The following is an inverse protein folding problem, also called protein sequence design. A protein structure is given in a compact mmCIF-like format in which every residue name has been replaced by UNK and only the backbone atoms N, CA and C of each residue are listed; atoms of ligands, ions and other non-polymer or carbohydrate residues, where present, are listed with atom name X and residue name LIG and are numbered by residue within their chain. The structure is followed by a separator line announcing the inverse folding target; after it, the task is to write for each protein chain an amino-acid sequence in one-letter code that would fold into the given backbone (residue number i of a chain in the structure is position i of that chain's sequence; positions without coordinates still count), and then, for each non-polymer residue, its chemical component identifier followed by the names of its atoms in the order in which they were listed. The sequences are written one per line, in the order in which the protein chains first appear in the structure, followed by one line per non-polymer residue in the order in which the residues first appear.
data_IF_735431613026
#
_entry.id   IF_735431613026
#
_cell.length_a   1.000
_cell.length_b   1.000
_cell.length_c   1.000
_cell.angle_alpha   90.00
_cell.angle_beta   90.00
_cell.angle_gamma   90.00
#
_symmetry.space_group_name_H-M   'P 1'
#
loop_
_entity.id
_entity.type
_entity.pdbx_description
1 polymer ?
#
# COMPACT_ATOMS: atom_id res chain seq x y z
N UNK A 1 -23.64 -25.15 -8.12
CA UNK A 1 -23.56 -23.57 -7.45
C UNK A 1 -22.32 -23.66 -7.05
N UNK A 2 -21.88 -22.68 -7.61
CA UNK A 2 -20.55 -22.75 -6.89
C UNK A 2 -20.64 -21.78 -5.51
N UNK A 3 -19.75 -22.67 -4.68
CA UNK A 3 -19.42 -21.44 -3.04
C UNK A 3 -18.78 -20.43 -3.76
N UNK A 4 -19.61 -19.20 -2.89
CA UNK A 4 -18.81 -17.84 -2.74
C UNK A 4 -18.26 -17.63 -1.05
N UNK A 5 -17.18 -17.41 -1.47
CA UNK A 5 -15.60 -17.70 -0.37
C UNK A 5 -15.21 -16.18 -0.49
N UNK A 6 -15.95 -15.32 0.68
CA UNK A 6 -15.29 -14.28 1.07
C UNK A 6 -14.14 -14.44 1.89
N UNK A 7 -13.00 -14.02 1.66
CA UNK A 7 -11.86 -13.29 2.85
C UNK A 7 -11.36 -11.97 2.42
N UNK A 8 -10.97 -11.51 3.20
CA UNK A 8 -10.69 -10.31 3.42
C UNK A 8 -9.41 -10.69 3.80
N UNK A 9 -7.89 -10.03 3.45
CA UNK A 9 -6.92 -9.70 4.08
C UNK A 9 -6.63 -8.61 3.51
N UNK A 10 -6.25 -7.04 4.19
CA UNK A 10 -5.90 -7.23 5.55
C UNK A 10 -6.77 -6.88 6.39
N UNK A 11 -6.67 -6.66 7.56
CA UNK A 11 -7.60 -6.12 8.43
C UNK A 11 -7.96 -4.56 8.18
N UNK A 12 -9.03 -4.01 7.84
CA UNK A 12 -9.05 -2.32 7.96
C UNK A 12 -9.08 -1.35 8.87
N UNK A 13 -8.88 -0.39 9.03
CA UNK A 13 -8.95 0.20 10.26
C UNK A 13 -9.28 1.89 9.32
N UNK A 14 -11.02 2.32 9.02
CA UNK A 14 -11.24 3.37 8.82
C UNK A 14 -11.44 4.61 9.50
N UNK A 15 -11.27 5.47 9.54
CA UNK A 15 -11.14 6.59 10.40
C UNK A 15 -10.73 7.71 10.20
N UNK A 16 -11.25 9.00 10.49
CA UNK A 16 -10.30 10.26 10.59
C UNK A 16 -9.20 10.04 12.23
N UNK A 17 -7.85 10.60 11.37
CA UNK A 17 -6.68 10.67 12.38
C UNK A 17 -6.48 9.06 12.82
N UNK A 18 -6.73 7.84 12.04
CA UNK A 18 -6.44 7.10 12.07
C UNK A 18 -4.98 6.67 12.04
N UNK A 19 -4.01 7.47 11.20
CA UNK A 19 -2.81 7.63 10.64
C UNK A 19 -1.84 8.06 11.85
N UNK A 20 -2.52 9.06 12.23
CA UNK A 20 -1.94 9.73 13.66
C UNK A 20 -1.80 9.11 14.83
N UNK A 21 -2.39 7.82 14.95
CA UNK A 21 -2.12 6.92 15.70
C UNK A 21 -2.17 5.53 15.89
N UNK A 22 -0.90 5.41 14.71
CA UNK A 22 -0.60 4.07 14.08
C UNK A 22 0.28 3.33 15.06
N UNK A 23 0.82 3.43 16.06
CA UNK A 23 1.78 3.01 16.89
C UNK A 23 0.59 2.18 17.56
N UNK A 24 -0.52 2.39 17.74
CA UNK A 24 -1.50 1.46 19.15
C UNK A 24 -1.31 0.25 18.17
N UNK A 25 -1.79 0.39 16.50
CA UNK A 25 -2.13 -0.67 16.02
C UNK A 25 -0.81 -1.53 15.05
N UNK A 26 0.24 -1.28 15.51
CA UNK A 26 1.52 -1.96 15.05
C UNK A 26 2.33 -2.79 15.88
N UNK A 27 1.65 -2.54 16.82
CA UNK A 27 2.83 -3.34 18.32
C UNK A 27 2.43 -4.86 18.29
N UNK A 28 1.46 -5.39 17.67
CA UNK A 28 1.28 -6.73 17.44
C UNK A 28 1.87 -7.81 16.68
N UNK A 29 2.91 -6.95 15.55
CA UNK A 29 3.47 -7.46 14.79
C UNK A 29 4.91 -7.27 14.83
N UNK A 30 5.70 -6.66 16.01
CA UNK A 30 6.58 -6.02 16.41
C UNK A 30 7.11 -4.68 16.76
N UNK A 31 8.21 -4.24 16.99
CA UNK A 31 8.79 -3.35 17.40
C UNK A 31 9.95 -2.65 16.70
N UNK A 32 10.07 -2.78 16.06
CA UNK A 32 11.09 -2.28 14.95
C UNK A 32 10.35 -2.53 13.10
N UNK A 33 10.69 -1.35 12.94
CA UNK A 33 9.77 -1.19 11.64
C UNK A 33 10.71 -0.38 10.70
N UNK A 34 10.32 -0.42 9.56
CA UNK A 34 10.88 0.64 8.37
C UNK A 34 9.60 1.12 8.10
N UNK A 35 9.66 2.42 7.95
CA UNK A 35 8.52 3.77 7.61
C UNK A 35 9.30 3.63 5.63
N UNK A 36 8.47 3.63 5.20
CA UNK A 36 8.47 3.84 3.61
C UNK A 36 7.36 5.10 3.85
N UNK A 37 8.41 6.15 3.54
CA UNK A 37 6.87 7.77 3.76
C UNK A 37 7.63 7.57 2.02
N UNK A 38 6.12 8.48 1.58
CA UNK A 38 6.55 8.99 0.65
C UNK A 38 6.87 10.98 0.64
N UNK A 39 7.87 11.23 0.12
CA UNK A 39 8.44 12.45 0.28
C UNK A 39 7.54 13.73 0.94
N UNK A 40 6.41 13.45 -0.14
CA UNK A 40 5.49 14.81 -0.13
C UNK A 40 5.08 14.83 1.06
N UNK A 41 4.46 13.98 1.93
CA UNK A 41 4.05 13.66 3.36
C UNK A 41 4.81 14.77 4.17
N UNK A 42 6.46 15.25 3.73
CA UNK A 42 7.10 15.58 5.13
C UNK A 42 6.66 17.14 5.19
N UNK A 43 5.86 17.87 4.16
CA UNK A 43 5.28 19.21 4.12
C UNK A 43 4.05 19.38 4.84
N UNK A 44 3.24 18.33 4.81
CA UNK A 44 1.78 18.05 4.99
C UNK A 44 1.93 17.95 6.61
N UNK A 45 3.03 17.80 8.16
CA UNK A 45 3.09 17.29 9.53
C UNK A 45 2.63 16.13 9.44
N UNK A 46 2.36 15.18 8.48
CA UNK A 46 1.98 14.11 8.77
C UNK A 46 2.65 12.97 9.14
N UNK A 47 3.89 13.07 8.47
CA UNK A 47 4.86 12.37 8.76
C UNK A 47 5.64 12.78 10.52
N UNK A 48 5.37 13.87 10.71
CA UNK A 48 5.78 14.44 12.19
C UNK A 48 4.45 13.43 13.31
N UNK A 49 3.02 13.41 12.99
CA UNK A 49 2.44 12.53 13.50
C UNK A 49 2.73 11.28 13.80
N UNK A 50 3.10 10.28 12.40
CA UNK A 50 3.30 9.39 12.06
C UNK A 50 4.54 8.70 13.47
N UNK A 51 5.63 9.69 13.44
CA UNK A 51 6.91 9.47 14.12
C UNK A 51 6.18 9.71 15.50
N UNK A 52 5.83 10.95 15.61
CA UNK A 52 5.71 11.17 17.25
C UNK A 52 4.80 9.45 17.88
N UNK A 53 3.85 8.88 17.26
CA UNK A 53 2.86 7.96 17.22
C UNK A 53 3.65 6.65 17.57
N UNK A 54 4.50 6.24 16.79
CA UNK A 54 5.67 5.25 16.71
C UNK A 54 6.11 5.70 18.46
N UNK A 55 7.13 6.62 18.44
CA UNK A 55 8.10 6.67 19.62
C UNK A 55 7.10 6.71 20.80
N UNK A 56 5.58 7.46 21.16
CA UNK A 56 4.84 7.15 22.23
C UNK A 56 4.43 5.67 22.76
N UNK A 57 4.51 5.02 21.80
CA UNK A 57 4.21 3.73 22.22
C UNK A 57 5.64 2.70 21.91
N UNK A 58 7.06 3.17 22.23
CA UNK A 58 8.15 2.87 22.28
C UNK A 58 8.41 1.62 20.93
N UNK A 59 7.83 1.96 19.74
CA UNK A 59 8.09 1.28 18.50
C UNK A 59 9.20 2.04 17.90
N UNK A 60 10.47 1.15 17.70
CA UNK A 60 11.44 1.61 17.17
C UNK A 60 11.16 1.67 15.77
N UNK A 61 11.84 2.96 14.73
CA UNK A 61 11.88 2.58 13.16
C UNK A 61 12.42 3.67 12.67
N UNK A 62 12.92 3.61 11.47
CA UNK A 62 13.69 4.36 10.45
C UNK A 62 13.00 4.61 9.36
N UNK A 63 12.99 5.83 8.74
CA UNK A 63 12.96 6.46 7.49
C UNK A 63 13.32 6.06 6.37
N UNK A 64 12.88 5.68 5.11
CA UNK A 64 13.14 4.97 4.09
C UNK A 64 12.35 6.33 3.21
N UNK A 65 12.81 7.35 2.58
CA UNK A 65 12.15 8.46 1.88
C UNK A 65 12.20 8.88 0.64
N UNK A 66 13.64 7.92 0.24
CA UNK A 66 14.40 8.04 -0.70
C UNK A 66 13.57 7.66 -1.95
N UNK A 67 12.32 8.06 -2.34
CA UNK A 67 11.27 7.28 -3.10
C UNK A 67 10.88 8.07 -4.29
N UNK A 68 11.18 7.99 -5.12
CA UNK A 68 11.50 8.60 -6.73
C UNK A 68 9.89 9.08 -7.31
N UNK A 69 9.29 9.60 -8.21
CA UNK A 69 8.09 10.05 -8.94
C UNK A 69 8.19 8.55 -9.33
N UNK A 70 8.78 7.68 -10.60
CA UNK A 70 8.80 6.65 -10.99
C UNK A 70 10.05 5.49 -10.01
N UNK A 71 9.08 4.98 -9.17
CA UNK A 71 10.38 4.17 -8.05
C UNK A 71 10.53 2.66 -9.40
N UNK A 72 11.92 2.30 -9.36
CA UNK A 72 11.99 0.88 -10.34
C UNK A 72 12.93 0.01 -9.26
N UNK A 73 12.99 -1.34 -9.74
CA UNK A 73 13.95 -2.24 -9.21
C UNK A 73 15.05 -1.96 -8.21
N UNK A 74 16.08 -0.73 -8.63
CA UNK A 74 17.48 -0.07 -7.98
C UNK A 74 16.71 0.45 -6.73
N UNK A 75 15.52 1.14 -6.92
CA UNK A 75 15.03 1.44 -5.41
C UNK A 75 14.51 0.24 -4.67
N UNK A 76 13.79 -0.78 -5.12
CA UNK A 76 13.33 -1.47 -3.97
C UNK A 76 14.66 -2.15 -3.67
N UNK A 77 15.93 -2.72 -4.75
CA UNK A 77 17.12 -3.04 -3.54
C UNK A 77 17.46 -2.46 -2.68
N UNK A 78 17.76 -1.56 -2.55
CA UNK A 78 18.32 -0.50 -1.74
C UNK A 78 17.22 -0.41 -0.41
N UNK A 79 15.93 -0.19 0.01
CA UNK A 79 15.39 -0.93 0.35
C UNK A 79 15.17 -1.91 1.31
N UNK A 80 15.17 -2.74 0.91
CA UNK A 80 15.20 -4.51 0.71
C UNK A 80 16.56 -4.71 1.57
N UNK A 81 17.75 -4.08 1.25
CA UNK A 81 18.79 -4.40 1.85
C UNK A 81 19.31 -3.86 2.91
N UNK A 82 18.75 -2.46 3.05
CA UNK A 82 18.34 -1.22 4.32
C UNK A 82 17.74 -2.38 5.11
N UNK A 83 16.30 -2.90 4.97
CA UNK A 83 15.88 -3.48 6.12
C UNK A 83 16.27 -4.97 6.46
N UNK A 84 17.55 -5.62 5.56
CA UNK A 84 17.46 -6.54 5.99
C UNK A 84 19.03 -6.69 7.16
N UNK A 85 19.49 -5.29 6.87
CA UNK A 85 20.84 -4.88 7.59
C UNK A 85 20.28 -4.34 8.67
N UNK A 86 19.33 -3.98 9.18
CA UNK A 86 18.60 -3.28 10.13
C UNK A 86 17.68 -4.02 11.21
N UNK A 87 17.32 -5.58 10.63
CA UNK A 87 16.88 -6.69 11.19
C UNK A 87 15.27 -6.47 11.84
N UNK A 88 14.46 -5.69 10.66
CA UNK A 88 13.24 -5.41 10.85
C UNK A 88 12.24 -6.11 11.18
N UNK A 89 10.88 -5.77 12.27
CA UNK A 89 10.01 -6.99 12.38
C UNK A 89 9.14 -6.92 11.25
N UNK A 90 8.56 -5.67 11.01
CA UNK A 90 7.97 -5.32 9.48
C UNK A 90 8.37 -4.05 8.65
N UNK A 91 6.97 -4.12 7.78
CA UNK A 91 7.20 -2.34 7.17
C UNK A 91 5.73 -1.51 7.38
N UNK A 92 6.09 -0.50 7.79
CA UNK A 92 4.77 0.57 7.00
C UNK A 92 5.06 1.57 6.22
N UNK A 93 4.30 1.25 5.22
CA UNK A 93 4.22 2.10 3.92
C UNK A 93 3.33 3.24 4.15
N UNK A 94 3.45 4.26 4.36
CA UNK A 94 2.79 5.80 4.17
C UNK A 94 2.84 6.63 3.02
N UNK A 95 1.69 6.02 2.10
CA UNK A 95 2.39 7.38 0.72
C UNK A 95 0.97 6.45 -0.39
N UNK A 96 1.07 6.98 -1.33
CA UNK A 96 0.43 6.27 -2.63
C UNK A 96 0.87 4.83 -3.15
N UNK A 97 0.14 4.52 -4.53
CA UNK A 97 0.57 3.38 -4.83
C UNK A 97 2.03 3.13 -4.83
N UNK A 98 2.88 4.10 -5.12
CA UNK A 98 4.42 3.99 -5.46
C UNK A 98 5.12 3.73 -4.30
N UNK A 99 4.56 3.81 -3.20
CA UNK A 99 5.31 3.68 -2.10
C UNK A 99 4.36 2.23 -1.09
N UNK A 100 3.53 2.31 -1.62
CA UNK A 100 2.81 0.57 -0.93
C UNK A 100 3.49 -0.46 -2.03
N UNK A 101 3.75 -0.01 -3.03
CA UNK A 101 4.29 -1.20 -4.26
C UNK A 101 5.78 -2.03 -3.69
N UNK A 102 6.51 -0.74 -3.48
CA UNK A 102 7.87 -0.79 -2.48
C UNK A 102 7.54 -1.76 -1.25
N UNK A 103 7.02 -1.08 -0.48
CA UNK A 103 6.44 -1.88 0.75
C UNK A 103 6.51 -3.31 0.58
N UNK A 104 4.82 -3.66 -0.50
CA UNK A 104 4.83 -4.98 -0.96
C UNK A 104 5.84 -6.05 -1.26
N UNK A 105 7.13 -5.35 -2.44
CA UNK A 105 7.99 -6.13 -2.64
C UNK A 105 9.12 -6.32 -1.50
N UNK A 106 9.35 -5.45 -0.52
CA UNK A 106 10.47 -5.52 0.41
C UNK A 106 9.86 -6.38 1.36
N UNK A 107 8.42 -6.50 1.56
CA UNK A 107 7.82 -7.27 2.73
C UNK A 107 7.94 -8.99 2.35
N UNK A 108 7.77 -9.29 0.63
CA UNK A 108 7.58 -10.51 0.20
C UNK A 108 9.02 -10.95 0.21
N UNK A 109 10.14 -10.32 -0.24
CA UNK A 109 11.31 -10.71 -0.64
C UNK A 109 12.49 -10.40 0.55
N UNK A 110 11.96 -10.54 1.81
CA UNK A 110 12.79 -10.16 2.57
C UNK A 110 13.69 -11.44 3.51
N UNK A 111 12.87 -12.59 3.39
CA UNK A 111 13.39 -14.22 3.86
C UNK A 111 14.07 -14.50 3.03
N UNK A 112 13.62 -14.41 1.25
CA UNK A 112 14.24 -14.74 -0.31
C UNK A 112 15.84 -14.46 -0.31
N UNK A 113 16.30 -15.56 -0.66
CA UNK A 113 17.59 -15.75 -0.71
C UNK A 113 17.74 -15.14 -1.98
N UNK A 114 17.08 -15.55 -3.16
CA UNK A 114 17.33 -15.27 -4.22
C UNK A 114 17.49 -13.64 -4.73
N UNK A 115 17.88 -13.15 -5.68
CA UNK A 115 17.94 -11.98 -5.96
C UNK A 115 16.83 -11.21 -6.29
N UNK A 116 15.72 -10.21 -6.91
CA UNK A 116 15.09 -9.21 -6.75
C UNK A 116 14.64 -9.60 -8.40
N UNK A 117 16.02 -9.79 -9.35
CA UNK A 117 15.74 -9.84 -10.67
C UNK A 117 14.87 -11.14 -10.99
N UNK A 118 15.74 -12.39 -10.22
CA UNK A 118 15.07 -13.53 -10.48
C UNK A 118 13.79 -13.68 -10.55
N UNK A 119 13.02 -12.78 -9.68
CA UNK A 119 11.53 -13.05 -9.19
C UNK A 119 10.67 -11.80 -10.44
N UNK A 120 11.55 -10.93 -11.21
CA UNK A 120 11.24 -10.03 -12.24
C UNK A 120 11.63 -10.78 -13.27
N UNK A 121 11.96 -11.79 -13.37
CA UNK A 121 12.03 -12.85 -14.57
C UNK A 121 10.88 -13.83 -14.71
N UNK A 122 10.76 -13.64 -13.45
CA UNK A 122 9.01 -14.80 -13.61
C UNK A 122 8.97 -16.11 -12.20
N UNK A 123 10.01 -16.12 -11.49
CA UNK A 123 9.79 -16.68 -10.44
C UNK A 123 9.03 -16.46 -9.12
N UNK A 124 8.50 -17.09 -8.36
CA UNK A 124 7.70 -16.77 -7.34
C UNK A 124 7.97 -16.94 -5.96
N UNK A 125 7.78 -15.95 -5.67
CA UNK A 125 8.34 -15.80 -3.90
C UNK A 125 7.86 -17.06 -3.28
N UNK A 126 8.56 -17.91 -2.39
CA UNK A 126 7.98 -18.82 -1.46
C UNK A 126 8.49 -19.06 -0.03
N UNK A 127 9.67 -17.95 0.72
CA UNK A 127 9.61 -17.65 1.83
C UNK A 127 8.44 -17.08 2.46
N UNK A 128 8.55 -17.08 3.99
CA UNK A 128 7.70 -16.10 4.63
C UNK A 128 8.49 -14.77 4.40
N UNK A 129 6.98 -13.90 5.00
CA UNK A 129 7.22 -12.56 4.55
C UNK A 129 7.13 -11.88 6.04
N UNK A 130 7.67 -10.16 5.82
CA UNK A 130 7.50 -9.62 6.61
C UNK A 130 6.25 -9.26 6.70
N UNK A 131 5.42 -8.79 8.11
CA UNK A 131 4.11 -8.08 8.15
C UNK A 131 4.15 -6.40 7.40
N UNK A 132 3.32 -6.52 6.71
CA UNK A 132 3.31 -5.07 6.13
C UNK A 132 1.69 -4.37 6.46
N UNK A 133 1.91 -3.20 7.14
CA UNK A 133 0.76 -1.91 7.12
C UNK A 133 1.12 -1.05 5.89
N UNK A 134 -0.34 -0.43 5.61
CA UNK A 134 -0.11 0.26 4.36
C UNK A 134 -1.50 1.36 4.96
N UNK A 135 -1.07 2.34 4.63
CA UNK A 135 -1.67 3.67 4.93
C UNK A 135 -1.31 4.80 3.94
N UNK A 136 -2.56 3.98 3.04
CA UNK A 136 -2.53 4.84 1.75
C UNK A 136 -3.52 6.19 1.62
N UNK A 137 -2.64 6.82 1.30
CA UNK A 137 -2.74 8.29 1.26
C UNK A 137 -3.79 8.94 0.02
N UNK A 138 -4.22 7.76 -1.18
CA UNK A 138 -5.05 8.27 -2.22
C UNK A 138 -5.46 6.67 -2.30
N UNK A 139 -6.77 6.87 -2.90
CA UNK A 139 -7.57 5.16 -3.05
C UNK A 139 -7.32 4.42 -4.37
N UNK A 140 -6.25 4.86 -5.02
CA UNK A 140 -6.11 4.68 -6.31
C UNK A 140 -5.13 3.18 -6.77
N UNK A 141 -5.11 2.59 -5.62
CA UNK A 141 -3.81 1.54 -5.44
C UNK A 141 -5.09 0.01 -5.68
N UNK A 142 -5.35 -0.25 -6.42
CA UNK A 142 -5.84 -1.55 -7.46
C UNK A 142 -5.11 -2.93 -7.14
N UNK A 143 -3.53 -2.38 -6.54
CA UNK A 143 -2.93 -3.53 -6.17
C UNK A 143 -2.75 -4.18 -4.59
N UNK A 144 -3.49 -3.18 -4.01
CA UNK A 144 -3.42 -2.92 -2.16
C UNK A 144 -4.00 -4.53 -1.75
N UNK A 145 -5.07 -4.86 -2.21
CA UNK A 145 -5.48 -6.26 -2.10
C UNK A 145 -4.86 -7.53 -2.80
N UNK A 146 -3.89 -7.02 -2.94
CA UNK A 146 -3.74 -8.36 -4.40
C UNK A 146 -2.56 -9.45 -4.07
N UNK A 147 -2.60 -10.25 -4.65
CA UNK A 147 -0.74 -10.99 -4.50
C UNK A 147 0.14 -10.69 -5.57
N UNK A 148 -0.19 -9.39 -6.22
CA UNK A 148 0.87 -8.91 -7.30
C UNK A 148 0.73 -7.72 -7.01
N UNK A 149 2.02 -6.82 -7.71
CA UNK A 149 2.49 -5.50 -7.86
C UNK A 149 3.31 -4.97 -8.86
N UNK A 150 2.96 -4.30 -9.48
CA UNK A 150 3.63 -3.80 -10.13
C UNK A 150 4.74 -3.14 -9.80
N UNK A 151 6.25 -3.17 -10.75
CA UNK A 151 7.52 -2.84 -10.71
C UNK A 151 8.20 -2.59 -11.85
N UNK A 152 8.98 -1.10 -11.95
CA UNK A 152 9.78 -1.32 -13.14
C UNK A 152 11.00 -1.99 -13.18
N UNK A 153 11.35 -2.54 -13.88
CA UNK A 153 12.18 -3.38 -14.39
C UNK A 153 13.81 -2.24 -14.71
N UNK A 154 14.74 -1.63 -13.73
CA UNK A 154 15.71 -0.94 -14.19
C UNK A 154 16.98 -1.11 -15.42
N UNK A 155 16.87 -2.48 -15.69
CA UNK A 155 17.57 -2.77 -16.73
C UNK A 155 16.78 -2.70 -18.16
N UNK A 156 15.12 -3.17 -18.19
CA UNK A 156 14.71 -3.07 -19.27
C UNK A 156 14.22 -1.94 -19.47
N UNK A 157 13.86 -1.07 -18.59
CA UNK A 157 12.74 0.25 -18.08
C UNK A 157 11.65 -0.07 -18.18
N UNK A 158 10.92 -1.17 -18.43
CA UNK A 158 9.79 -1.81 -19.10
C UNK A 158 9.18 -2.16 -17.07
N UNK A 159 7.49 -1.79 -17.29
CA UNK A 159 6.76 -2.18 -16.17
C UNK A 159 6.49 -3.76 -16.25
N UNK A 160 6.60 -4.22 -15.10
CA UNK A 160 6.27 -5.95 -15.06
C UNK A 160 5.38 -6.19 -13.76
N UNK A 161 5.06 -7.40 -13.64
CA UNK A 161 4.29 -7.61 -12.44
C UNK A 161 4.79 -8.57 -11.88
N UNK A 162 4.83 -8.42 -10.61
CA UNK A 162 5.39 -9.29 -9.84
C UNK A 162 4.61 -9.81 -9.36
N UNK A 163 4.19 -11.59 -8.81
CA UNK A 163 3.56 -12.47 -8.32
C UNK A 163 4.39 -12.13 -6.99
N UNK A 164 3.19 -12.23 -5.82
CA UNK A 164 4.00 -12.28 -4.55
C UNK A 164 3.36 -13.18 -3.49
N UNK A 165 3.54 -13.14 -2.30
CA UNK A 165 2.55 -14.22 -1.62
C UNK A 165 1.81 -13.86 -1.09
N UNK A 166 0.57 -14.25 -0.96
CA UNK A 166 -0.87 -13.59 -0.36
C UNK A 166 -0.44 -13.36 0.81
N UNK A 167 -1.35 -12.61 1.37
CA UNK A 167 -1.75 -11.95 2.61
C UNK A 167 -0.92 -11.49 3.36
N UNK A 168 0.59 -10.70 2.61
CA UNK A 168 1.25 -9.65 3.27
C UNK A 168 1.16 -8.75 4.17
N UNK A 169 -0.12 -8.08 2.80
CA UNK A 169 -0.46 -6.88 3.98
C UNK A 169 -1.54 -7.22 5.43
N UNK A 170 -0.73 -6.89 6.62
CA UNK A 170 -2.06 -7.39 7.49
C UNK A 170 -2.57 -6.20 8.17
N UNK A 171 -2.92 -4.88 7.99
CA UNK A 171 -3.25 -4.17 8.36
C UNK A 171 -3.26 -2.84 6.79
N UNK A 172 -4.76 -2.10 6.55
CA UNK A 172 -4.70 -0.88 6.03
C UNK A 172 -5.04 -0.25 6.88
N UNK A 173 -4.88 0.98 6.73
CA UNK A 173 -5.70 2.34 7.54
C UNK A 173 -5.64 3.53 6.52
N UNK A 174 -7.18 3.81 6.10
CA UNK A 174 -7.52 4.43 5.74
C UNK A 174 -8.21 6.15 6.51
N UNK A 175 -7.54 6.97 6.24
CA UNK A 175 -7.47 8.29 6.92
C UNK A 175 -8.15 9.16 6.33
N UNK A 176 -9.12 9.64 6.14
CA UNK A 176 -9.26 10.25 5.23
C UNK A 176 -8.94 12.09 5.20
N UNK A 177 -8.04 12.24 6.19
CA UNK A 177 -7.78 13.48 6.36
C UNK A 177 -6.16 13.51 5.58
N UNK A 178 -5.78 12.37 5.30
CA UNK A 178 -4.94 12.07 4.29
C UNK A 178 -4.54 12.83 2.73
N UNK A 179 -5.90 12.58 2.96
CA UNK A 179 -6.65 13.06 1.17
C UNK A 179 -6.10 15.38 0.93
N UNK A 180 -6.48 15.42 2.56
CA UNK A 180 -6.63 16.93 2.35
C UNK A 180 -5.12 17.12 1.97
N UNK A 181 -4.28 16.58 1.95
CA UNK A 181 -3.39 17.42 1.15
C UNK A 181 -3.21 17.40 -0.34
N UNK A 182 -4.21 16.87 -0.81
CA UNK A 182 -4.26 17.04 -2.61
C UNK A 182 -4.82 18.36 -2.90
N UNK A 183 -4.37 18.44 -3.91
CA UNK A 183 -5.33 19.64 -4.74
C UNK A 183 -6.01 19.69 -5.51
N UNK A 184 -7.09 20.35 -5.43
CA UNK A 184 -8.30 20.64 -6.21
C UNK A 184 -8.33 19.49 -7.75
N UNK A 185 -7.33 19.74 -8.74
CA UNK A 185 -7.13 18.63 -9.98
C UNK A 185 -6.73 17.39 -9.32
N UNK A 186 -6.22 17.11 -8.42
CA UNK A 186 -5.50 15.97 -8.00
C UNK A 186 -7.24 15.18 -7.36
N UNK A 187 -7.41 15.23 -6.52
CA UNK A 187 -9.19 14.85 -5.97
C UNK A 187 -9.26 14.78 -7.18
N UNK A 188 -9.86 15.72 -8.33
CA UNK A 188 -10.68 15.54 -9.20
C UNK A 188 -10.39 14.05 -10.51
N UNK A 189 -8.80 13.90 -10.31
CA UNK A 189 -8.16 13.10 -11.00
C UNK A 189 -8.26 11.76 -10.51
N UNK A 190 -8.19 12.18 -9.25
CA UNK A 190 -8.24 10.47 -8.16
C UNK A 190 -9.64 9.84 -8.56
N UNK A 191 -10.84 11.05 -8.55
CA UNK A 191 -12.21 10.75 -8.35
C UNK A 191 -12.44 10.03 -9.21
N UNK A 192 -11.91 10.49 -10.55
CA UNK A 192 -12.21 9.82 -11.70
C UNK A 192 -11.95 8.62 -12.17
N UNK A 193 -10.32 8.36 -11.84
CA UNK A 193 -9.78 7.56 -12.17
C UNK A 193 -10.51 5.91 -11.04
N UNK A 194 -11.17 6.36 -9.85
CA UNK A 194 -11.64 5.48 -8.74
C UNK A 194 -12.71 5.39 -9.45
N UNK A 195 -13.74 5.77 -9.90
CA UNK A 195 -15.42 6.00 -10.39
C UNK A 195 -14.72 4.72 -11.68
N UNK A 196 -13.48 5.34 -12.98
CA UNK A 196 -13.93 4.24 -13.59
C UNK A 196 -12.99 2.74 -12.80
N UNK A 197 -12.32 2.59 -11.93
CA UNK A 197 -12.43 1.33 -11.37
C UNK A 197 -13.92 1.04 -10.59
N UNK A 198 -15.08 1.03 -10.48
CA UNK A 198 -15.87 1.02 -9.95
C UNK A 198 -16.76 0.47 -11.23
N UNK A 199 -16.61 1.46 -12.15
CA UNK A 199 -17.09 0.76 -13.25
C UNK A 199 -17.10 -0.43 -13.42
N UNK A 200 -15.38 -0.71 -14.13
CA UNK A 200 -14.78 -1.36 -14.31
C UNK A 200 -15.27 -3.08 -13.64
N UNK A 201 -15.09 -2.63 -12.39
CA UNK A 201 -15.52 -3.62 -11.52
C UNK A 201 -16.77 -4.18 -11.71
N UNK A 202 -17.96 -3.54 -11.94
CA UNK A 202 -19.52 -3.87 -11.98
C UNK A 202 -19.56 -4.24 -13.28
N UNK A 203 -18.79 -3.97 -14.62
CA UNK A 203 -19.12 -4.98 -15.78
C UNK A 203 -18.03 -5.94 -15.97
N UNK A 204 -17.16 -6.19 -14.92
CA UNK A 204 -16.75 -7.31 -14.92
C UNK A 204 -17.26 -9.14 -15.24
N UNK A 205 -16.60 -9.69 -16.06
CA UNK A 205 -17.04 -10.94 -16.12
C UNK A 205 -16.77 -12.23 -15.02
N UNK A 206 -16.10 -11.16 -13.80
CA UNK A 206 -16.10 -12.22 -12.99
C UNK A 206 -16.44 -11.22 -11.22
N UNK A 207 -17.52 -10.31 -11.68
CA UNK A 207 -18.16 -9.91 -10.94
C UNK A 207 -19.12 -10.62 -10.30
N UNK A 208 -19.42 -10.47 -8.82
CA UNK A 208 -20.08 -11.05 -7.80
C UNK A 208 -21.04 -10.11 -7.05
N UNK A 209 -22.40 -10.33 -7.16
CA UNK A 209 -23.72 -9.49 -5.45
C UNK A 209 -22.44 -9.28 -5.11
N UNK A 210 -21.66 -9.56 -4.07
CA UNK A 210 -20.71 -8.23 -3.49
C UNK A 210 -19.57 -7.42 -4.15
N UNK A 211 -18.81 -8.04 -5.36
CA UNK A 211 -18.49 -6.48 -5.52
C UNK A 211 -19.15 -5.88 -6.43
N UNK A 212 -20.44 -6.20 -6.97
CA UNK A 212 -21.40 -5.52 -7.41
C UNK A 212 -22.25 -4.54 -6.91
N UNK A 213 -22.88 -4.76 -5.92
CA UNK A 213 -22.94 -4.12 -4.42
C UNK A 213 -21.73 -3.04 -4.05
N UNK A 214 -20.69 -3.41 -3.85
CA UNK A 214 -19.60 -2.18 -3.16
C UNK A 214 -19.44 -1.14 -4.41
N UNK A 215 -19.24 -1.70 -5.76
CA UNK A 215 -18.98 -1.04 -6.83
C UNK A 215 -20.36 0.02 -7.28
N UNK A 216 -21.47 -0.04 -7.13
CA UNK A 216 -22.28 0.92 -7.07
C UNK A 216 -22.74 1.61 -6.11
N UNK A 217 -22.45 1.15 -4.79
CA UNK A 217 -22.58 2.25 -3.36
C UNK A 217 -20.89 3.12 -3.85
N UNK A 218 -20.18 2.19 -4.04
CA UNK A 218 -18.55 3.50 -4.34
C UNK A 218 -19.16 4.77 -5.60
N UNK A 219 -19.49 4.15 -6.70
CA UNK A 219 -19.99 4.86 -8.18
C UNK A 219 -20.78 6.30 -7.57
N UNK A 220 -21.74 5.65 -6.37
CA UNK A 220 -23.32 6.60 -5.41
C UNK A 220 -22.44 7.63 -5.01
N UNK A 221 -21.10 7.28 -4.30
CA UNK A 221 -20.81 8.29 -3.21
C UNK A 221 -19.98 9.25 -3.81
N UNK A 222 -19.02 8.47 -5.25
CA UNK A 222 -18.41 9.90 -6.13
C UNK A 222 -19.01 10.65 -6.50
N UNK A 223 -20.02 9.95 -7.17
CA UNK A 223 -20.81 11.05 -7.95
C UNK A 223 -21.52 12.10 -7.09
N UNK A 224 -21.89 11.86 -6.07
CA UNK A 224 -22.69 12.62 -4.94
C UNK A 224 -21.57 13.68 -4.64
N UNK A 225 -20.54 13.41 -4.14
CA UNK A 225 -19.39 14.16 -4.03
C UNK A 225 -19.14 15.31 -4.88
N UNK A 226 -19.06 14.99 -6.32
CA UNK A 226 -18.39 15.86 -7.15
C UNK A 226 -19.60 17.01 -7.59
N UNK A 227 -20.87 16.73 -7.00
CA UNK A 227 -22.09 17.53 -7.52
C UNK A 227 -21.93 18.19 -6.57
N UNK A 228 -21.25 18.49 -5.14
CA UNK A 228 -21.48 19.19 -4.18
C UNK A 228 -19.65 19.89 -3.73
N UNK A 229 -19.55 19.97 -5.53
CA UNK A 229 -18.17 20.72 -5.09
C UNK A 229 -18.11 21.65 -5.87
#
# INVERSE_FOLDING_TARGET
MADFVFKISPNIILGSYSASRIGQFVQEWGTKFMVLLDPILHESGISAKIKQSLTDRNVDFFIFDEIPNAPDSKVVSQALKLAKEAHIHGIIAVGGPKTCSIGRVVASLYYEVLDLYTFLDGSTPTAGTLPLICVPTTMRDIFLFSDSTPLIDARSRQLKILKLQNNITKLSIFDPNLSVSLTDNQVSSVSLETLCMAVESYISQKSNFFSDTIAEKAMELIISSLDGA
#
